data_IF_578374766220
#
_entry.id   IF_578374766220
#
_cell.length_a   1.000
_cell.length_b   1.000
_cell.length_c   1.000
_cell.angle_alpha   90.00
_cell.angle_beta   90.00
_cell.angle_gamma   90.00
#
_symmetry.space_group_name_H-M   'P 1'
#
loop_
_entity.id
_entity.type
_entity.pdbx_description
1 polymer ?
#
# COMPACT_ATOMS: atom_id res chain seq x y z
N UNK A 1 -20.11 8.10 -16.82
CA UNK A 1 -19.08 7.43 -16.20
C UNK A 1 -17.79 7.79 -15.27
N UNK A 2 -17.41 7.31 -14.21
CA UNK A 2 -16.67 7.75 -13.39
C UNK A 2 -15.30 7.96 -13.99
N UNK A 3 -14.26 8.74 -13.86
CA UNK A 3 -13.03 8.55 -14.37
C UNK A 3 -12.54 7.50 -14.08
N UNK A 4 -11.95 7.02 -14.55
CA UNK A 4 -10.78 5.28 -13.81
C UNK A 4 -9.93 6.02 -13.16
N UNK A 5 -9.33 7.34 -13.21
CA UNK A 5 -8.19 7.50 -11.99
C UNK A 5 -9.00 7.70 -10.19
N UNK A 6 -10.41 7.98 -10.34
CA UNK A 6 -11.04 7.84 -8.82
C UNK A 6 -11.22 6.08 -8.53
N UNK A 7 -11.23 5.44 -9.33
CA UNK A 7 -11.41 3.76 -8.83
C UNK A 7 -9.49 3.60 -8.48
N UNK A 8 -8.74 4.37 -9.55
CA UNK A 8 -7.43 4.55 -8.63
C UNK A 8 -7.12 5.16 -7.37
N UNK A 9 -7.84 5.99 -7.00
CA UNK A 9 -7.22 6.71 -5.75
C UNK A 9 -8.12 6.18 -4.50
N UNK A 10 -8.92 5.44 -4.47
CA UNK A 10 -10.43 4.24 -4.29
C UNK A 10 -9.31 3.08 -3.46
N UNK A 11 -8.73 2.64 -4.97
CA UNK A 11 -7.68 1.38 -4.98
C UNK A 11 -6.66 2.02 -3.47
N UNK A 12 -6.29 2.90 -4.13
CA UNK A 12 -4.91 3.04 -3.66
C UNK A 12 -4.98 3.18 -1.94
N UNK A 13 -6.31 4.36 -1.51
CA UNK A 13 -6.73 4.78 -0.02
C UNK A 13 -6.77 3.40 0.28
N UNK A 14 -7.61 2.64 0.36
CA UNK A 14 -8.26 0.94 0.28
C UNK A 14 -6.99 0.11 0.46
N UNK A 15 -5.62 -0.09 -0.08
CA UNK A 15 -4.56 -0.51 0.03
C UNK A 15 -3.91 -0.17 1.19
N UNK A 16 -2.99 1.14 1.06
CA UNK A 16 -2.73 1.55 2.38
C UNK A 16 -3.57 1.70 3.22
N UNK A 17 -4.40 1.90 3.89
CA UNK A 17 -4.79 1.76 4.98
C UNK A 17 -5.55 0.29 5.78
N UNK A 18 -5.13 -0.77 4.78
CA UNK A 18 -5.33 -2.08 4.90
C UNK A 18 -4.89 -2.66 6.20
N UNK A 19 -3.35 -2.07 6.35
CA UNK A 19 -2.58 -2.46 7.36
C UNK A 19 -2.99 -1.53 8.87
N UNK A 20 -3.78 -1.12 8.80
CA UNK A 20 -4.35 -0.03 10.20
C UNK A 20 -4.84 -1.45 10.79
N UNK A 21 -6.02 -2.32 10.90
CA UNK A 21 -6.39 -3.20 11.40
C UNK A 21 -5.17 -4.27 12.33
N UNK A 22 -4.03 -4.26 11.15
CA UNK A 22 -2.70 -5.33 11.57
C UNK A 22 -2.38 -4.67 12.70
N UNK A 23 -1.84 -3.43 12.84
CA UNK A 23 -1.02 -2.75 13.36
C UNK A 23 -1.44 -2.76 14.77
N UNK A 24 -3.43 -2.14 14.96
CA UNK A 24 -4.40 -2.37 16.27
C UNK A 24 -4.49 -3.71 16.76
N UNK A 25 -4.42 -4.35 16.14
CA UNK A 25 -4.55 -5.83 16.25
C UNK A 25 -2.76 -6.11 17.29
N UNK A 26 -1.79 -6.32 16.77
CA UNK A 26 -0.83 -5.96 17.31
C UNK A 26 -0.25 -4.88 18.70
N UNK A 27 -0.91 -3.90 18.31
CA UNK A 27 -1.02 -3.18 19.39
C UNK A 27 -1.69 -3.90 21.00
N UNK A 28 -3.22 -3.92 20.65
CA UNK A 28 -3.45 -4.93 21.57
C UNK A 28 -2.93 -5.95 21.97
N UNK A 29 -2.31 -7.09 21.19
CA UNK A 29 -2.29 -8.07 21.91
C UNK A 29 -0.90 -8.31 22.20
N UNK A 30 0.15 -7.14 21.65
CA UNK A 30 1.48 -7.14 21.90
C UNK A 30 2.22 -8.08 21.56
N UNK A 31 1.41 -8.74 20.68
CA UNK A 31 2.39 -10.13 19.73
C UNK A 31 2.50 -9.78 18.06
N UNK A 32 3.54 -9.73 17.24
CA UNK A 32 4.25 -9.97 15.51
C UNK A 32 3.95 -10.88 15.87
N UNK A 33 4.16 -12.14 16.17
CA UNK A 33 4.45 -13.52 16.56
C UNK A 33 3.80 -14.05 14.96
N UNK A 34 2.55 -13.61 14.68
CA UNK A 34 1.79 -14.58 13.64
C UNK A 34 2.32 -13.81 12.19
N UNK A 35 3.24 -12.69 12.34
CA UNK A 35 3.25 -11.72 10.73
C UNK A 35 4.30 -12.65 10.32
N UNK A 36 4.15 -12.54 8.69
CA UNK A 36 5.52 -13.36 8.28
C UNK A 36 5.99 -12.02 7.70
N UNK A 37 6.94 -11.78 8.07
CA UNK A 37 8.23 -10.83 7.88
C UNK A 37 8.88 -10.97 6.33
N UNK A 38 8.15 -11.89 5.70
CA UNK A 38 8.60 -12.65 4.27
C UNK A 38 7.51 -11.69 3.36
N UNK A 39 6.27 -11.51 4.06
CA UNK A 39 5.66 -11.28 3.36
C UNK A 39 5.33 -9.88 3.35
N UNK A 40 5.77 -9.24 4.21
CA UNK A 40 6.34 -7.52 4.08
C UNK A 40 7.05 -7.25 3.32
N UNK A 41 8.20 -7.86 3.84
CA UNK A 41 9.30 -7.50 2.39
C UNK A 41 8.97 -7.55 1.09
N UNK A 42 8.33 -8.73 0.53
CA UNK A 42 7.76 -8.57 -0.88
C UNK A 42 7.20 -7.70 -1.22
N UNK A 43 5.78 -7.50 -0.02
CA UNK A 43 4.56 -6.50 -0.53
C UNK A 43 5.58 -4.69 -0.86
N UNK A 44 6.60 -4.43 0.08
CA UNK A 44 7.63 -3.60 0.00
C UNK A 44 7.71 -3.21 -1.26
N UNK A 45 8.68 -4.23 -1.61
CA UNK A 45 9.30 -4.28 -3.46
C UNK A 45 8.51 -4.41 -3.94
N UNK A 46 6.80 -4.58 -4.15
CA UNK A 46 6.37 -4.33 -4.64
C UNK A 46 5.89 -3.11 -4.96
N UNK A 47 5.58 -2.43 -4.04
CA UNK A 47 5.12 -1.00 -3.74
C UNK A 47 5.79 -0.20 -4.22
N UNK A 48 7.24 -0.18 -4.31
CA UNK A 48 8.48 -0.04 -4.64
C UNK A 48 8.71 0.15 -6.02
N UNK A 49 8.58 -0.99 -6.57
CA UNK A 49 8.45 -1.27 -8.02
C UNK A 49 7.01 -0.52 -8.78
N UNK A 50 5.70 -0.57 -8.45
CA UNK A 50 4.78 0.26 -8.91
C UNK A 50 5.32 1.77 -8.62
N UNK A 51 5.76 2.22 -7.05
CA UNK A 51 5.81 3.77 -7.46
C UNK A 51 6.67 4.11 -8.74
N UNK A 52 7.87 2.77 -8.84
CA UNK A 52 9.09 3.37 -10.05
C UNK A 52 7.96 3.49 -11.54
N UNK A 53 6.99 2.20 -11.51
CA UNK A 53 6.51 2.15 -12.69
C UNK A 53 5.40 3.51 -12.61
N UNK A 54 5.16 3.89 -11.80
CA UNK A 54 4.10 5.06 -11.78
C UNK A 54 4.86 6.31 -12.03
N UNK A 55 5.64 6.69 -11.56
CA UNK A 55 6.83 7.60 -12.32
C UNK A 55 6.90 7.34 -13.32
N UNK A 56 7.39 6.11 -14.48
CA UNK A 56 7.66 5.76 -15.90
C UNK A 56 6.44 7.03 -16.91
N UNK A 57 5.44 6.04 -15.95
CA UNK A 57 3.95 6.29 -16.81
C UNK A 57 3.79 7.26 -16.48
N UNK A 58 3.86 8.50 -15.61
CA UNK A 58 3.18 9.46 -15.22
C UNK A 58 1.61 9.36 -14.64
N UNK A 59 1.39 8.20 -14.15
CA UNK A 59 0.34 7.35 -13.27
C UNK A 59 0.32 8.28 -12.27
N UNK A 60 -0.63 9.63 -11.71
CA UNK A 60 -0.52 10.22 -10.74
C UNK A 60 -1.46 9.49 -9.54
N UNK A 61 -2.39 8.69 -10.06
CA UNK A 61 -3.38 7.46 -8.73
C UNK A 61 -2.10 6.64 -8.42
N UNK A 62 -1.01 5.84 -9.59
CA UNK A 62 -0.21 5.00 -9.07
C UNK A 62 0.76 5.83 -8.50
N UNK A 63 1.22 6.72 -8.48
CA UNK A 63 2.47 7.27 -7.82
C UNK A 63 1.80 7.57 -6.07
N UNK A 64 0.44 8.77 -6.20
CA UNK A 64 0.35 8.52 -4.64
C UNK A 64 0.46 7.83 -3.97
N UNK A 65 -0.56 6.80 -4.46
CA UNK A 65 -1.22 5.45 -3.33
C UNK A 65 0.21 4.81 -3.18
N UNK A 66 1.58 4.81 -3.55
CA UNK A 66 2.66 3.82 -3.34
C UNK A 66 4.04 5.11 -2.72
N UNK A 67 3.55 5.87 -3.04
CA UNK A 67 4.49 6.64 -2.60
C UNK A 67 4.19 6.82 -0.61
N UNK A 68 2.75 7.18 -0.20
CA UNK A 68 2.67 7.09 1.25
C UNK A 68 2.59 5.56 1.76
N UNK A 69 2.21 4.44 0.69
CA UNK A 69 2.46 3.14 1.12
C UNK A 69 3.97 2.70 1.39
N UNK A 70 4.55 3.33 0.60
CA UNK A 70 6.14 2.49 0.77
C UNK A 70 7.17 3.39 2.01
N UNK A 71 6.48 4.34 2.90
CA UNK A 71 7.38 4.83 3.84
C UNK A 71 6.96 4.21 5.32
#
# INVERSE_FOLDING_TARGET
>A
MLPPSFIGYVAGTLTTVSFLPQVVKCLKTKSTSDISGAMYVIFETGVLLWLIYGLLTADLPIIVANSVTAS
#
